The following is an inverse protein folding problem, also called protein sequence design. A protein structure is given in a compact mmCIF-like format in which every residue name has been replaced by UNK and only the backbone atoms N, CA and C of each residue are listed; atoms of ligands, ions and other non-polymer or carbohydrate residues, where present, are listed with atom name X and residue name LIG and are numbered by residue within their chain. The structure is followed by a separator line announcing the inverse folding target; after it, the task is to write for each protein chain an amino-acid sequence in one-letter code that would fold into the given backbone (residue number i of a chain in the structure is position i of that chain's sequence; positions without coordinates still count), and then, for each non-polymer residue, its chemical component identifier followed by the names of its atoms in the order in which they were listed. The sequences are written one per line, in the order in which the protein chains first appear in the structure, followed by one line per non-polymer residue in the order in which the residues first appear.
data_IF_760834775075
#
_entry.id   IF_760834775075
#
_cell.length_a   1.000
_cell.length_b   1.000
_cell.length_c   1.000
_cell.angle_alpha   90.00
_cell.angle_beta   90.00
_cell.angle_gamma   90.00
#
_symmetry.space_group_name_H-M   'P 1'
#
loop_
_entity.id
_entity.type
_entity.pdbx_description
1 polymer ?
#
# COMPACT_ATOMS: atom_id res chain seq x y z
N UNK A 1 -18.15 -16.28 13.60
CA UNK A 1 -16.74 -15.60 12.91
C UNK A 1 -16.03 -16.90 11.92
N UNK A 2 -15.22 -16.80 11.00
CA UNK A 2 -14.55 -17.50 9.95
C UNK A 2 -12.78 -17.26 10.26
N UNK A 3 -11.89 -18.36 10.93
CA UNK A 3 -10.81 -17.59 10.49
C UNK A 3 -10.01 -17.96 9.83
N UNK A 4 -8.72 -18.18 8.87
CA UNK A 4 -8.02 -18.66 7.85
C UNK A 4 -6.97 -19.25 8.81
N UNK A 5 -6.49 -20.46 7.99
CA UNK A 5 -5.07 -20.65 8.79
C UNK A 5 -3.97 -20.70 7.84
N UNK A 6 -4.41 -19.46 6.53
CA UNK A 6 -3.28 -19.12 5.62
C UNK A 6 -3.75 -17.36 5.61
N UNK A 7 -3.10 -16.42 4.65
CA UNK A 7 -3.17 -15.57 4.28
C UNK A 7 -4.56 -15.39 3.07
N UNK A 8 -5.63 -15.22 3.28
CA UNK A 8 -6.77 -15.37 2.24
C UNK A 8 -5.98 -14.12 1.10
N UNK A 9 -6.86 -14.64 0.38
CA UNK A 9 -6.99 -13.38 -1.05
C UNK A 9 -7.91 -12.69 -0.79
N UNK A 10 -7.23 -10.97 -0.48
CA UNK A 10 -8.46 -9.93 -0.27
C UNK A 10 -7.83 -9.99 0.99
N UNK A 11 -8.69 -8.57 1.44
CA UNK A 11 -8.28 -7.72 2.85
C UNK A 11 -9.04 -8.57 4.13
N UNK A 12 -8.42 -8.69 4.99
CA UNK A 12 -8.12 -9.30 6.77
C UNK A 12 -7.57 -8.47 7.51
N UNK A 13 -8.46 -9.04 9.18
CA UNK A 13 -7.88 -8.43 10.13
C UNK A 13 -6.60 -9.05 10.66
N UNK A 14 -5.39 -8.35 10.90
CA UNK A 14 -4.74 -9.96 11.89
C UNK A 14 -5.18 -9.47 13.60
N UNK A 15 -5.63 -10.02 14.11
CA UNK A 15 -6.21 -10.34 15.08
C UNK A 15 -5.38 -11.11 16.36
N UNK A 16 -5.45 -10.73 17.43
CA UNK A 16 -4.81 -11.08 18.65
C UNK A 16 -5.71 -12.57 19.09
N UNK A 17 -5.28 -13.35 19.58
CA UNK A 17 -6.06 -14.54 19.69
C UNK A 17 -6.81 -14.94 20.97
N UNK A 18 -5.89 -13.99 21.49
CA UNK A 18 -6.74 -13.99 23.35
C UNK A 18 -7.97 -12.80 23.72
N UNK A 19 -7.58 -11.87 22.56
CA UNK A 19 -8.24 -10.57 22.90
C UNK A 19 -9.22 -10.27 21.53
N UNK A 20 -10.54 -9.02 21.56
CA UNK A 20 -10.63 -8.64 20.47
C UNK A 20 -9.34 -7.14 19.79
N UNK A 21 -8.40 -7.68 20.10
CA UNK A 21 -7.39 -6.13 19.19
C UNK A 21 -7.44 -6.86 18.09
N UNK A 22 -7.07 -5.80 17.33
CA UNK A 22 -5.94 -6.17 15.55
C UNK A 22 -4.87 -5.10 15.58
N UNK A 23 -4.25 -5.57 14.81
CA UNK A 23 -2.89 -4.94 14.38
C UNK A 23 -3.15 -3.39 13.72
N UNK A 24 -3.18 -2.62 13.70
CA UNK A 24 -3.44 -1.26 13.49
C UNK A 24 -1.95 -0.59 13.45
N UNK A 25 -1.99 0.44 12.32
CA UNK A 25 -1.19 1.68 11.88
C UNK A 25 -1.40 2.41 12.86
N UNK A 26 -0.62 2.92 13.96
CA UNK A 26 -0.73 4.04 14.90
C UNK A 26 -1.35 4.85 14.06
N UNK A 27 -2.80 5.58 14.82
CA UNK A 27 -3.08 7.05 13.94
C UNK A 27 -3.23 6.51 12.96
N UNK A 28 -3.02 6.01 12.26
CA UNK A 28 -3.24 5.48 10.61
C UNK A 28 -3.02 6.52 9.86
N UNK A 29 -1.43 6.69 10.33
CA UNK A 29 -0.06 7.47 9.22
C UNK A 29 -0.23 6.73 7.96
N UNK A 30 0.45 7.19 7.09
CA UNK A 30 0.73 7.04 5.76
C UNK A 30 2.06 6.91 5.24
N UNK A 31 2.61 7.30 6.69
CA UNK A 31 4.45 7.65 6.46
C UNK A 31 5.44 6.63 6.76
N UNK A 32 6.60 6.24 5.95
CA UNK A 32 7.15 5.61 6.33
C UNK A 32 7.68 5.75 7.45
N UNK A 33 8.33 4.65 8.69
CA UNK A 33 8.49 4.59 10.60
C UNK A 33 7.34 4.40 10.95
N UNK A 34 6.25 4.47 10.55
CA UNK A 34 5.02 4.59 11.60
C UNK A 34 4.35 3.13 12.60
N UNK A 35 4.68 3.40 13.49
CA UNK A 35 4.60 2.42 14.57
C UNK A 35 3.23 1.24 13.93
N UNK A 36 3.72 0.30 13.96
CA UNK A 36 2.88 -1.00 14.04
C UNK A 36 2.55 -1.54 15.98
N UNK A 37 1.25 -1.35 15.95
CA UNK A 37 0.58 -1.22 17.17
C UNK A 37 -0.51 -2.60 17.22
N UNK A 38 -1.22 -2.79 18.57
CA UNK A 38 -2.61 -3.33 18.76
C UNK A 38 -3.60 -2.09 19.01
N UNK A 39 -4.66 -1.88 18.33
CA UNK A 39 -5.67 -1.63 18.77
C UNK A 39 -7.19 -2.13 18.75
N UNK A 40 -8.32 -1.85 19.51
CA UNK A 40 -9.87 -2.01 19.50
C UNK A 40 -10.15 -2.19 18.00
N UNK A 41 -10.61 -3.38 17.98
CA UNK A 41 -10.80 -3.62 16.54
C UNK A 41 -12.09 -2.78 15.87
N UNK A 42 -12.00 -2.03 14.84
CA UNK A 42 -12.84 -0.90 14.74
C UNK A 42 -14.02 -1.55 13.33
N UNK A 43 -14.95 -1.31 14.40
CA UNK A 43 -16.21 -1.38 12.84
C UNK A 43 -16.90 -0.94 11.74
N UNK A 44 -15.91 0.30 12.23
CA UNK A 44 -15.90 1.42 10.85
C UNK A 44 -14.58 2.17 10.82
N UNK A 45 -14.30 2.65 10.16
CA UNK A 45 -13.25 3.13 9.27
C UNK A 45 -11.64 2.47 9.97
N UNK A 46 -11.84 1.38 9.67
CA UNK A 46 -11.32 0.11 10.03
C UNK A 46 -9.94 0.05 9.18
N UNK A 47 -9.57 0.81 8.17
CA UNK A 47 -8.56 0.66 6.54
C UNK A 47 -7.53 0.83 7.42
N UNK A 48 -6.83 1.25 8.66
CA UNK A 48 -5.87 1.04 8.69
C UNK A 48 -5.76 -0.18 9.74
N UNK A 49 -6.17 -1.08 10.06
CA UNK A 49 -6.48 -1.64 10.40
C UNK A 49 -6.68 -3.38 9.49
N UNK A 50 -7.09 -3.18 8.38
CA UNK A 50 -6.78 -3.68 7.39
C UNK A 50 -5.70 -4.26 6.49
N UNK A 51 -5.30 -5.36 6.08
CA UNK A 51 -4.19 -6.08 5.54
C UNK A 51 -4.37 -6.82 4.35
N UNK A 52 -3.67 -6.72 3.44
CA UNK A 52 -3.68 -7.92 2.24
C UNK A 52 -2.19 -8.33 2.58
N UNK A 53 -1.97 -9.62 2.12
CA UNK A 53 -0.96 -9.98 1.59
C UNK A 53 -0.87 -10.59 0.09
N UNK A 54 0.41 -10.12 -0.55
CA UNK A 54 1.12 -10.39 -2.05
C UNK A 54 2.30 -10.47 -2.08
N UNK A 55 2.97 -11.91 -2.41
CA UNK A 55 4.01 -12.49 -2.54
C UNK A 55 4.62 -12.19 -1.84
N UNK A 56 4.13 -12.41 0.06
CA UNK A 56 4.72 -12.22 1.20
C UNK A 56 4.76 -11.13 1.96
N UNK A 57 4.23 -9.96 1.07
CA UNK A 57 4.13 -8.71 2.14
C UNK A 57 2.88 -8.82 2.22
N UNK A 58 2.62 -8.34 3.80
CA UNK A 58 1.86 -7.52 4.21
C UNK A 58 1.49 -6.28 3.96
N UNK A 59 0.43 -5.83 3.17
CA UNK A 59 0.35 -4.14 3.10
C UNK A 59 -1.11 -3.97 3.53
N UNK A 60 -0.60 -2.81 3.68
CA UNK A 60 -1.73 -1.74 4.94
C UNK A 60 -2.69 -1.48 3.92
N UNK A 61 -4.01 -1.36 4.23
CA UNK A 61 -5.02 -0.50 3.07
C UNK A 61 -4.78 0.69 2.86
N UNK A 62 -4.89 1.25 4.17
CA UNK A 62 -5.01 2.63 4.21
C UNK A 62 -3.88 3.60 3.48
N UNK A 63 -2.66 2.99 3.77
CA UNK A 63 -1.28 3.86 3.38
C UNK A 63 -0.65 3.05 2.35
N UNK A 64 -0.77 1.87 1.74
CA UNK A 64 -0.21 0.78 0.93
C UNK A 64 1.19 0.62 1.26
N UNK A 65 1.77 0.95 2.41
CA UNK A 65 2.77 0.42 2.68
C UNK A 65 2.93 -0.86 3.80
N UNK A 66 4.35 -1.19 3.86
CA UNK A 66 4.30 -2.88 3.63
C UNK A 66 4.97 -2.74 5.51
N UNK A 67 3.87 -3.95 5.88
CA UNK A 67 4.78 -4.36 7.16
C UNK A 67 6.27 -4.40 7.32
N UNK A 68 7.31 -4.31 7.99
CA UNK A 68 8.71 -3.77 8.04
C UNK A 68 9.27 -4.08 9.23
N UNK A 69 10.01 -5.05 9.78
CA UNK A 69 11.31 -4.80 10.82
C UNK A 69 12.05 -4.01 10.85
N UNK A 70 11.88 -3.13 11.64
CA UNK A 70 12.39 -1.65 11.93
C UNK A 70 13.89 -1.95 11.89
N UNK A 71 14.87 -0.79 10.86
CA UNK A 71 16.23 -1.00 10.83
C UNK A 71 16.70 -2.23 10.32
N UNK A 72 15.74 -2.93 9.37
CA UNK A 72 16.03 -4.45 8.29
C UNK A 72 16.95 -5.30 9.11
N UNK A 73 17.56 -4.83 10.06
CA UNK A 73 18.14 -6.59 11.14
C UNK A 73 16.96 -7.31 11.69
N UNK A 74 16.93 -9.29 11.03
CA UNK A 74 15.97 -9.90 11.72
C UNK A 74 16.59 -10.33 13.33
N UNK A 75 16.60 -9.54 14.22
CA UNK A 75 16.86 -9.73 15.61
C UNK A 75 16.14 -10.21 16.30
N UNK A 76 15.82 -10.51 17.72
CA UNK A 76 14.98 -10.52 18.66
C UNK A 76 14.78 -8.75 18.85
N UNK A 77 13.73 -8.66 19.49
CA UNK A 77 13.47 -7.31 20.28
C UNK A 77 13.38 -6.22 19.21
N UNK A 78 13.25 -6.33 17.84
CA UNK A 78 12.82 -5.26 17.07
C UNK A 78 11.42 -5.17 16.52
N UNK A 79 11.17 -3.36 16.59
CA UNK A 79 9.82 -3.22 16.81
C UNK A 79 9.78 -3.16 15.38
N UNK A 80 7.85 -3.47 14.75
CA UNK A 80 7.69 -3.33 14.13
C UNK A 80 7.03 -1.89 13.56
N UNK A 81 7.44 -1.47 12.09
CA UNK A 81 6.50 -0.61 11.50
C UNK A 81 6.08 -0.63 10.09
N UNK A 82 5.76 0.32 9.52
CA UNK A 82 5.27 0.69 8.13
C UNK A 82 6.23 1.32 7.39
N UNK A 83 6.71 0.83 5.85
CA UNK A 83 7.73 0.79 5.44
C UNK A 83 7.54 0.91 3.69
N UNK A 84 8.06 1.90 3.07
CA UNK A 84 7.87 1.53 1.43
C UNK A 84 8.35 0.24 0.89
N UNK A 85 7.83 -0.46 0.18
CA UNK A 85 8.06 -1.86 -0.34
C UNK A 85 9.50 -1.27 -0.69
N UNK A 86 10.47 -2.48 -0.19
CA UNK A 86 11.64 -2.80 -1.14
C UNK A 86 11.88 -3.37 -1.86
N UNK A 87 12.92 -3.24 -3.00
CA UNK A 87 13.15 -3.79 -4.26
C UNK A 87 14.17 -5.58 -3.77
N UNK A 88 13.91 -6.56 -4.50
CA UNK A 88 14.89 -7.70 -4.65
C UNK A 88 14.36 -8.32 -3.49
N UNK A 89 15.31 -8.83 -2.47
CA UNK A 89 14.47 -9.98 -1.39
C UNK A 89 13.81 -9.34 -0.51
N UNK A 90 14.37 -7.89 -0.38
CA UNK A 90 13.21 -7.58 1.15
C UNK A 90 12.76 -8.03 2.30
N UNK A 91 14.30 -9.41 2.31
CA UNK A 91 13.89 -9.94 3.80
C UNK A 91 13.37 -9.89 5.07
N UNK A 92 13.40 -8.24 5.97
CA UNK A 92 12.25 -8.10 6.20
C UNK A 92 11.37 -7.48 6.13
N UNK A 93 10.74 -7.62 5.30
CA UNK A 93 9.42 -7.12 4.59
C UNK A 93 8.24 -8.27 4.34
N UNK A 94 9.00 -9.67 3.79
CA UNK A 94 8.14 -11.26 3.69
C UNK A 94 7.86 -11.59 4.81
N UNK A 95 6.68 -11.74 5.15
CA UNK A 95 6.44 -12.42 5.98
C UNK A 95 5.05 -13.83 5.38
N UNK A 96 4.97 -14.89 6.54
CA UNK A 96 4.37 -16.06 6.60
C UNK A 96 3.83 -16.05 7.74
N UNK A 97 2.81 -16.77 7.77
CA UNK A 97 1.67 -16.88 8.54
C UNK A 97 1.24 -18.84 8.93
N UNK A 98 1.95 -19.73 9.97
CA UNK A 98 1.46 -20.91 10.31
C UNK A 98 1.31 -21.46 11.97
N UNK A 99 0.29 -21.81 12.17
CA UNK A 99 -0.10 -22.52 13.14
C UNK A 99 -0.39 -21.01 14.65
N UNK A 100 -1.07 -20.05 13.85
CA UNK A 100 -1.18 -18.72 14.77
C UNK A 100 -0.22 -17.90 14.85
N UNK A 101 1.22 -18.37 14.48
CA UNK A 101 2.42 -17.09 14.10
C UNK A 101 2.35 -16.59 13.13
N UNK A 102 2.82 -15.58 13.00
CA UNK A 102 3.21 -14.65 12.17
C UNK A 102 4.83 -14.29 12.37
N UNK A 103 5.92 -14.64 10.81
CA UNK A 103 7.22 -15.07 11.53
C UNK A 103 7.70 -14.20 9.91
N UNK A 104 9.01 -13.30 9.89
CA UNK A 104 9.69 -13.23 8.74
C UNK A 104 9.63 -14.67 8.05
N UNK A 105 9.83 -14.42 6.69
CA UNK A 105 10.11 -15.61 5.91
C UNK A 105 11.83 -16.25 6.06
N UNK A 106 12.32 -15.74 6.17
CA UNK A 106 14.09 -15.72 6.70
C UNK A 106 14.42 -15.92 7.70
N UNK A 107 13.53 -15.40 8.50
CA UNK A 107 13.35 -16.33 10.00
C UNK A 107 12.77 -16.67 10.80
N UNK A 108 11.79 -18.12 10.62
CA UNK A 108 11.00 -18.51 11.29
C UNK A 108 10.87 -18.58 12.75
N UNK A 109 12.04 -18.44 13.16
CA UNK A 109 12.45 -18.76 14.76
C UNK A 109 11.97 -17.51 15.41
N UNK A 110 11.52 -16.27 14.70
CA UNK A 110 11.60 -15.17 15.18
C UNK A 110 9.66 -14.83 15.12
N UNK A 111 9.09 -14.70 15.84
CA UNK A 111 7.62 -14.49 15.61
C UNK A 111 6.94 -12.67 16.37
N UNK A 112 6.44 -12.78 15.50
CA UNK A 112 5.18 -11.32 15.87
C UNK A 112 4.71 -11.01 17.58
N UNK A 113 5.49 -10.50 18.04
CA UNK A 113 4.50 -10.70 20.03
C UNK A 113 4.24 -9.20 19.99
N UNK A 114 3.41 -9.31 21.18
CA UNK A 114 2.43 -7.93 21.72
C UNK A 114 4.00 -7.24 22.87
N UNK A 115 4.16 -5.71 22.92
CA UNK A 115 4.95 -5.58 24.13
C UNK A 115 4.37 -5.31 25.06
N UNK A 116 4.15 -5.71 26.39
CA UNK A 116 3.70 -6.00 27.56
C UNK A 116 2.82 -7.45 27.79
N UNK A 117 2.88 -8.13 26.39
CA UNK A 117 2.54 -9.69 26.60
C UNK A 117 0.65 -9.50 26.46
N UNK A 118 -0.01 -10.78 27.51
CA UNK A 118 -1.20 -10.78 27.44
C UNK A 118 -2.16 -9.39 28.09
N UNK A 119 -1.38 -8.53 28.16
CA UNK A 119 -2.61 -7.62 29.04
C UNK A 119 -3.09 -7.04 28.01
N UNK A 120 -2.60 -7.02 26.64
CA UNK A 120 -3.62 -6.70 25.16
C UNK A 120 -3.59 -5.29 25.37
N UNK A 121 -2.68 -4.22 26.43
CA UNK A 121 -3.01 -3.10 26.11
C UNK A 121 -3.22 -1.38 24.79
N UNK A 122 -4.19 -1.19 24.82
CA UNK A 122 -4.39 -0.25 23.78
C UNK A 122 -2.76 0.59 23.01
N UNK A 123 -2.76 1.06 21.94
CA UNK A 123 -1.25 1.40 21.45
C UNK A 123 -0.50 0.74 21.87
N UNK A 124 -0.23 -0.61 22.47
CA UNK A 124 0.64 -1.61 22.50
C UNK A 124 1.65 -1.98 21.35
N UNK A 125 3.39 -1.51 21.14
CA UNK A 125 3.65 -1.26 20.27
C UNK A 125 4.09 -3.38 19.75
N UNK A 126 3.74 -3.57 18.13
CA UNK A 126 4.41 -5.20 17.80
C UNK A 126 6.22 -5.11 17.46
N UNK A 127 6.47 -5.93 18.01
CA UNK A 127 7.93 -6.45 18.00
C UNK A 127 8.10 -8.03 17.40
N UNK A 128 9.29 -8.24 16.98
CA UNK A 128 9.82 -9.72 16.86
C UNK A 128 10.26 -10.49 17.46
N UNK A 129 10.64 -11.89 18.30
CA UNK A 129 10.99 -12.12 19.12
C UNK A 129 11.07 -13.82 19.46
N UNK A 130 12.11 -14.76 19.75
CA UNK A 130 11.57 -15.68 19.73
C UNK A 130 10.23 -16.42 19.92
N UNK A 131 9.84 -17.60 19.38
CA UNK A 131 8.54 -18.17 19.24
C UNK A 131 8.87 -19.16 20.80
N UNK A 132 7.55 -18.47 21.52
CA UNK A 132 7.53 -19.30 22.68
C UNK A 132 5.92 -19.97 22.68
N UNK A 133 5.83 -21.45 22.61
CA UNK A 133 4.20 -22.35 22.73
C UNK A 133 3.30 -21.54 23.57
N UNK A 134 3.83 -21.11 25.11
CA UNK A 134 3.64 -20.40 26.40
C UNK A 134 3.09 -18.98 26.35
N UNK A 135 3.30 -18.16 25.60
CA UNK A 135 3.08 -16.67 25.24
C UNK A 135 1.70 -16.36 24.42
N UNK A 136 0.46 -16.23 24.83
CA UNK A 136 -0.91 -16.21 23.92
C UNK A 136 -0.47 -15.07 23.30
N UNK A 137 0.42 -13.86 23.85
CA UNK A 137 0.76 -12.66 22.81
C UNK A 137 1.22 -12.44 21.37
N UNK A 138 2.01 -13.98 21.24
CA UNK A 138 2.15 -13.89 19.67
C UNK A 138 1.51 -15.00 18.97
N UNK A 139 -0.02 -15.45 19.40
CA UNK A 139 -1.13 -16.11 18.54
C UNK A 139 -1.81 -15.14 18.01
N UNK A 140 -2.49 -15.71 16.59
CA UNK A 140 -2.86 -14.50 15.55
C UNK A 140 -3.66 -15.40 15.02
N UNK A 141 -5.27 -14.76 14.72
CA UNK A 141 -5.79 -14.88 13.86
C UNK A 141 -6.31 -14.64 12.96
N UNK A 142 -5.97 -15.06 11.45
CA UNK A 142 -6.44 -14.18 10.38
C UNK A 142 -8.21 -13.85 10.05
N UNK A 143 -9.05 -12.97 10.21
CA UNK A 143 -10.21 -12.96 9.65
C UNK A 143 -10.22 -12.45 8.43
N UNK A 144 -11.05 -13.33 7.67
CA UNK A 144 -10.95 -12.63 6.40
C UNK A 144 -12.31 -11.29 6.59
N UNK A 145 -11.94 -10.27 5.85
CA UNK A 145 -12.65 -8.97 5.91
C UNK A 145 -14.00 -8.71 4.52
N UNK A 146 -14.93 -10.02 4.56
CA UNK A 146 -15.74 -10.09 4.08
C UNK A 146 -17.06 -9.26 3.64
N UNK A 147 -16.72 -7.85 3.04
CA UNK A 147 -17.89 -6.86 2.64
C UNK A 147 -18.18 -6.80 1.20
N UNK A 148 -19.58 -7.12 1.29
CA UNK A 148 -20.09 -7.10 -0.43
C UNK A 148 -20.03 -5.95 -0.90
N UNK A 149 -19.67 -4.75 -0.29
CA UNK A 149 -18.94 -3.62 -1.19
C UNK A 149 -17.63 -3.82 -0.95
N UNK A 150 -16.47 -4.17 -0.16
CA UNK A 150 -15.16 -4.14 -0.38
C UNK A 150 -15.00 -5.54 -1.81
N UNK A 151 -16.02 -6.75 -1.64
CA UNK A 151 -15.74 -7.79 -3.24
C UNK A 151 -16.12 -7.36 -4.15
N UNK A 152 -17.49 -6.12 -4.17
CA UNK A 152 -17.04 -5.33 -5.51
C UNK A 152 -16.11 -4.13 -5.66
N UNK A 153 -15.76 -3.49 -4.42
CA UNK A 153 -14.86 -2.42 -4.61
C UNK A 153 -13.34 -2.99 -5.05
N UNK A 154 -13.26 -4.03 -4.31
CA UNK A 154 -12.12 -5.29 -5.27
C UNK A 154 -12.29 -5.85 -6.42
N UNK A 155 -13.39 -5.83 -6.79
CA UNK A 155 -13.85 -6.22 -8.21
C UNK A 155 -14.05 -5.09 -9.52
N UNK A 156 -14.31 -3.78 -9.18
CA UNK A 156 -14.20 -2.40 -9.39
C UNK A 156 -12.61 -2.31 -9.49
N UNK A 157 -11.71 -2.38 -8.90
CA UNK A 157 -10.01 -2.27 -8.14
C UNK A 157 -9.51 -3.51 -9.40
N UNK A 158 -10.18 -4.68 -9.10
CA UNK A 158 -9.48 -5.88 -9.55
C UNK A 158 -10.32 -6.32 -10.36
N UNK A 159 -11.08 -6.00 -12.08
CA UNK A 159 -12.08 -6.88 -12.91
C UNK A 159 -11.84 -7.89 -13.26
N UNK A 160 -12.35 -8.82 -13.30
CA UNK A 160 -11.83 -10.49 -13.88
C UNK A 160 -11.64 -9.76 -15.37
N UNK A 161 -10.74 -10.78 -15.57
CA UNK A 161 -10.00 -10.70 -17.30
C UNK A 161 -10.25 -10.18 -18.20
N UNK A 162 -11.75 -10.97 -18.09
CA UNK A 162 -12.60 -10.95 -19.75
C UNK A 162 -13.47 -9.28 -19.39
N UNK A 163 -13.56 -8.45 -18.22
CA UNK A 163 -14.35 -7.53 -18.31
C UNK A 163 -13.47 -6.41 -18.28
N UNK A 164 -12.44 -6.43 -18.66
CA UNK A 164 -11.16 -5.30 -19.07
C UNK A 164 -11.45 -4.25 -19.95
N UNK A 165 -12.37 -3.54 -20.25
CA UNK A 165 -12.84 -2.22 -20.96
C UNK A 165 -11.65 -1.10 -20.40
N UNK A 166 -11.10 -0.92 -21.06
CA UNK A 166 -9.91 0.60 -20.37
C UNK A 166 -8.93 0.28 -19.35
N UNK A 167 -7.49 -0.27 -19.52
CA UNK A 167 -7.30 -0.06 -18.27
C UNK A 167 -6.53 1.30 -17.97
N UNK A 168 -6.67 1.91 -16.84
CA UNK A 168 -5.66 2.70 -15.77
C UNK A 168 -5.11 2.08 -14.75
N UNK A 169 -4.02 2.64 -14.44
CA UNK A 169 -3.68 2.07 -12.93
C UNK A 169 -4.29 1.93 -11.74
N UNK A 170 -4.09 0.62 -11.31
CA UNK A 170 -4.84 0.50 -10.06
C UNK A 170 -4.68 1.21 -9.43
N UNK A 171 -5.12 1.92 -7.89
CA UNK A 171 -4.94 2.32 -6.48
C UNK A 171 -3.53 1.50 -6.42
N UNK A 172 -3.48 0.54 -5.66
CA UNK A 172 -2.25 -0.42 -5.07
C UNK A 172 -1.02 -0.48 -6.08
N UNK A 173 -1.06 -0.05 -7.43
CA UNK A 173 -0.07 -0.06 -8.00
C UNK A 173 0.32 1.23 -8.62
N UNK A 174 -0.03 2.34 -8.31
CA UNK A 174 0.32 3.85 -8.16
C UNK A 174 1.81 3.76 -7.74
N UNK A 175 2.10 3.65 -6.05
CA UNK A 175 3.20 3.95 -5.59
C UNK A 175 4.52 2.97 -5.86
N UNK A 176 3.81 1.81 -6.94
CA UNK A 176 5.26 0.85 -7.13
C UNK A 176 5.75 1.72 -8.68
N UNK A 177 4.85 2.08 -9.37
CA UNK A 177 4.59 3.06 -10.34
C UNK A 177 5.64 4.42 -10.39
N UNK A 178 5.31 4.92 -9.19
CA UNK A 178 5.87 6.37 -8.89
C UNK A 178 7.53 6.54 -8.45
N UNK A 179 7.39 4.72 -7.10
CA UNK A 179 9.00 4.49 -7.36
C UNK A 179 9.62 4.04 -7.93
N UNK A 180 9.57 3.61 -9.21
CA UNK A 180 10.27 3.38 -10.77
C UNK A 180 10.24 4.19 -11.54
N UNK A 181 9.40 5.62 -11.62
CA UNK A 181 9.63 6.79 -12.21
C UNK A 181 10.02 7.78 -11.30
N UNK A 182 10.48 8.05 -10.22
CA UNK A 182 10.63 9.06 -9.35
C UNK A 182 11.97 8.73 -8.46
N UNK A 183 12.10 7.59 -8.10
CA UNK A 183 13.10 7.12 -7.26
C UNK A 183 14.23 6.45 -7.21
N UNK A 184 13.68 5.42 -8.58
CA UNK A 184 14.81 4.24 -9.37
C UNK A 184 15.53 5.19 -10.08
N UNK A 185 16.87 5.37 -9.82
CA UNK A 185 18.09 6.35 -10.79
C UNK A 185 18.20 5.05 -12.16
N UNK A 186 17.44 4.11 -12.59
CA UNK A 186 18.69 2.98 -13.22
C UNK A 186 17.52 2.63 -14.09
N UNK A 187 16.28 2.50 -14.39
CA UNK A 187 15.86 1.57 -15.55
C UNK A 187 15.77 3.39 -16.42
N UNK A 188 16.30 3.04 -18.02
CA UNK A 188 15.83 4.27 -18.62
C UNK A 188 14.58 3.84 -19.15
N UNK A 189 13.74 5.21 -18.67
CA UNK A 189 12.47 5.57 -18.67
C UNK A 189 12.17 5.20 -20.13
N UNK A 190 12.21 5.34 -20.86
CA UNK A 190 11.87 4.56 -22.20
C UNK A 190 11.55 3.47 -22.36
N UNK A 191 12.11 2.56 -21.66
CA UNK A 191 11.35 1.08 -21.55
C UNK A 191 9.34 0.89 -20.79
N UNK A 192 9.34 2.14 -20.08
CA UNK A 192 7.95 2.22 -19.10
C UNK A 192 6.71 2.68 -19.61
N UNK A 193 5.66 1.74 -20.00
CA UNK A 193 4.47 1.73 -20.73
C UNK A 193 3.44 3.11 -20.26
N UNK A 194 2.97 3.24 -20.75
CA UNK A 194 1.30 4.69 -20.77
C UNK A 194 0.88 4.64 -20.00
N UNK A 195 0.65 3.29 -19.45
CA UNK A 195 -0.03 3.01 -17.99
C UNK A 195 0.80 3.55 -16.71
N UNK A 196 2.43 2.82 -16.61
CA UNK A 196 3.05 2.88 -15.32
C UNK A 196 3.25 4.66 -15.58
N UNK A 197 3.79 5.48 -16.21
CA UNK A 197 3.61 7.07 -16.49
C UNK A 197 2.47 7.20 -15.88
N UNK A 198 0.99 7.26 -16.17
CA UNK A 198 0.45 7.54 -15.90
C UNK A 198 0.01 7.60 -14.70
N UNK A 199 0.14 6.14 -13.89
CA UNK A 199 0.35 5.70 -12.50
C UNK A 199 1.36 6.57 -11.69
N UNK A 200 2.26 6.71 -12.23
CA UNK A 200 3.06 7.53 -11.29
C UNK A 200 3.22 9.01 -11.63
N UNK A 201 2.52 9.42 -12.11
CA UNK A 201 2.05 10.53 -12.26
C UNK A 201 0.80 10.94 -11.57
N UNK A 202 -0.40 10.22 -11.86
CA UNK A 202 -1.45 10.47 -10.68
C UNK A 202 -0.67 10.08 -9.22
N UNK A 203 0.29 9.28 -9.08
CA UNK A 203 0.84 9.01 -7.09
C UNK A 203 1.11 10.37 -7.33
N UNK A 204 2.06 10.86 -7.53
CA UNK A 204 3.05 11.92 -7.60
C UNK A 204 1.85 12.97 -7.07
N UNK A 205 1.00 13.19 -8.17
CA UNK A 205 0.16 14.85 -7.61
C UNK A 205 -0.78 14.48 -6.13
N UNK A 206 -1.31 13.03 -6.29
CA UNK A 206 -1.35 12.81 -4.73
C UNK A 206 -0.36 13.08 -3.63
N UNK A 207 0.24 12.89 -3.70
CA UNK A 207 1.57 13.57 -2.80
C UNK A 207 2.03 14.61 -2.71
N UNK A 208 1.93 15.52 -3.64
CA UNK A 208 2.18 16.90 -3.61
C UNK A 208 0.55 17.18 -3.40
N UNK A 209 -0.50 16.77 -3.49
CA UNK A 209 -1.29 17.58 -3.08
C UNK A 209 -1.43 17.52 -1.23
N UNK A 210 -1.36 16.49 -1.01
CA UNK A 210 -1.51 15.83 0.74
C UNK A 210 -0.39 16.85 0.77
N UNK A 211 0.94 16.99 0.90
CA UNK A 211 2.13 18.01 1.31
C UNK A 211 1.76 19.43 1.44
N UNK A 212 0.81 19.61 0.05
CA UNK A 212 0.35 20.58 0.34
C UNK A 212 -0.67 21.08 1.23
N UNK A 213 -1.31 20.42 1.82
CA UNK A 213 -1.76 20.57 2.62
C UNK A 213 -2.07 20.30 4.07
N UNK A 214 -0.64 19.44 4.39
CA UNK A 214 -0.56 18.95 5.38
C UNK A 214 0.38 20.96 5.61
N UNK A 215 1.02 21.40 4.60
CA UNK A 215 1.78 22.80 4.66
C UNK A 215 0.68 23.64 5.27
N UNK A 216 -0.58 23.90 4.48
CA UNK A 216 -1.51 24.86 5.22
C UNK A 216 -2.14 24.53 5.70
N UNK A 217 -1.87 23.30 7.14
CA UNK A 217 -2.83 22.51 8.07
C UNK A 217 -4.03 22.74 7.96
N UNK A 218 -4.69 22.73 6.48
CA UNK A 218 -5.71 21.99 5.85
C UNK A 218 -6.18 20.28 5.99
N UNK A 219 -7.62 20.09 6.46
CA UNK A 219 -7.68 18.62 6.02
C UNK A 219 -7.59 18.34 4.80
N UNK A 220 -7.53 17.21 4.12
CA UNK A 220 -7.83 16.36 2.90
C UNK A 220 -8.74 16.57 2.45
N UNK A 221 -9.77 16.54 2.75
CA UNK A 221 -11.33 16.48 2.33
C UNK A 221 -11.97 17.69 2.63
N UNK A 222 -11.26 18.53 1.22
CA UNK A 222 -12.05 19.92 1.35
C UNK A 222 -12.83 19.99 -0.01
N UNK A 223 -13.90 21.05 0.01
CA UNK A 223 -14.58 20.84 -1.59
C UNK A 223 -14.16 21.08 -2.82
N UNK A 224 -12.79 21.79 -2.62
CA UNK A 224 -12.13 22.38 -4.04
C UNK A 224 -10.70 21.00 -4.08
N UNK A 225 -10.98 19.94 -3.10
CA UNK A 225 -9.43 18.75 -3.22
C UNK A 225 -9.54 17.97 -4.72
N UNK A 226 -10.77 17.92 -5.25
CA UNK A 226 -10.93 17.33 -6.30
C UNK A 226 -10.28 18.02 -8.05
N UNK A 227 -10.57 19.14 -7.45
CA UNK A 227 -10.05 19.82 -8.51
C UNK A 227 -8.56 20.22 -8.63
N UNK A 228 -7.95 20.71 -7.32
CA UNK A 228 -6.54 20.97 -6.82
C UNK A 228 -5.88 19.74 -7.21
N UNK A 229 -6.33 18.19 -7.11
CA UNK A 229 -5.72 17.24 -7.55
C UNK A 229 -5.52 16.78 -8.72
N UNK A 230 -6.83 16.78 -9.77
CA UNK A 230 -6.46 16.70 -10.82
C UNK A 230 -6.14 17.84 -11.84
N UNK A 231 -5.53 19.28 -11.09
CA UNK A 231 -4.46 19.43 -11.49
C UNK A 231 -3.42 19.51 -11.46
N UNK A 232 -3.04 19.21 -10.70
CA UNK A 232 -1.23 18.80 -9.84
C UNK A 232 -1.25 17.63 -11.06
N UNK A 233 -2.06 16.46 -10.98
CA UNK A 233 -1.78 15.41 -12.00
C UNK A 233 -1.91 15.14 -12.69
N UNK A 234 -2.97 16.53 -14.18
CA UNK A 234 -2.72 17.14 -15.03
C UNK A 234 -1.17 17.72 -15.67
N UNK A 235 -1.16 18.50 -14.58
CA UNK A 235 0.99 19.10 -14.92
C UNK A 235 1.69 18.20 -14.72
N UNK A 236 2.08 17.31 -13.76
CA UNK A 236 2.56 16.46 -13.50
C UNK A 236 2.81 15.11 -15.26
N UNK A 237 1.13 14.98 -15.18
CA UNK A 237 1.33 13.82 -16.67
C UNK A 237 1.63 14.85 -17.95
N UNK A 238 1.15 15.74 -17.70
CA UNK A 238 2.04 16.72 -19.28
C UNK A 238 3.58 16.31 -19.00
N UNK A 239 3.88 17.31 -17.76
CA UNK A 239 5.30 16.93 -17.71
C UNK A 239 6.01 15.82 -17.64
N UNK A 240 5.43 14.95 -17.89
CA UNK A 240 6.17 13.08 -17.92
C UNK A 240 5.94 12.80 -19.67
N UNK A 241 4.85 12.91 -20.13
CA UNK A 241 4.88 12.89 -21.34
C UNK A 241 5.88 14.66 -22.48
N UNK A 242 6.40 15.05 -21.86
CA UNK A 242 7.42 16.27 -22.79
C UNK A 242 8.47 15.27 -22.45
N UNK A 243 9.09 14.97 -21.42
CA UNK A 243 10.16 14.50 -20.85
C UNK A 243 10.34 12.88 -22.06
N UNK A 244 9.40 12.58 -21.98
CA UNK A 244 9.14 11.33 -22.81
C UNK A 244 9.59 11.72 -24.41
N UNK A 245 8.97 12.77 -25.11
CA UNK A 245 8.85 13.06 -26.34
C UNK A 245 10.12 13.46 -26.83
N UNK A 246 10.76 14.23 -25.85
CA UNK A 246 12.29 14.88 -25.59
C UNK A 246 13.49 13.73 -25.82
N UNK A 247 13.20 12.49 -25.19
CA UNK A 247 13.92 11.41 -25.16
C UNK A 247 14.18 10.15 -26.69
N UNK A 248 12.70 10.65 -27.01
CA UNK A 248 12.52 10.12 -28.21
C UNK A 248 13.50 10.64 -29.49
N UNK A 249 13.34 11.55 -29.61
CA UNK A 249 13.69 12.62 -30.78
C UNK A 249 15.54 12.03 -31.25
N UNK A 250 16.20 11.80 -29.85
CA UNK A 250 17.46 11.32 -29.77
C UNK A 250 18.52 9.97 -30.45
N UNK A 251 17.03 9.03 -29.96
CA UNK A 251 18.01 7.70 -30.46
C UNK A 251 16.98 6.67 -31.51
N UNK A 252 17.17 6.35 -32.48
CA UNK A 252 16.52 5.28 -33.40
C UNK A 252 15.23 5.54 -34.53
N UNK A 253 15.55 5.23 -35.65
CA UNK A 253 15.23 5.42 -36.87
C UNK A 253 13.81 4.74 -37.07
N UNK A 254 13.36 4.37 -36.02
CA UNK A 254 11.83 2.96 -36.05
C UNK A 254 11.17 4.03 -34.92
N UNK A 255 10.18 3.88 -35.08
CA UNK A 255 8.89 4.72 -34.60
C UNK A 255 8.03 3.91 -33.53
N UNK A 256 8.50 4.21 -32.78
CA UNK A 256 8.25 3.54 -31.39
C UNK A 256 6.75 4.13 -30.66
N UNK A 257 5.90 2.66 -30.29
CA UNK A 257 4.69 2.96 -30.00
C UNK A 257 3.77 3.91 -29.62
N UNK A 258 4.51 4.65 -28.92
CA UNK A 258 4.39 6.64 -28.55
C UNK A 258 3.97 7.64 -29.26
N UNK A 259 4.43 6.96 -30.53
CA UNK A 259 4.44 8.18 -31.46
C UNK A 259 2.68 8.25 -31.69
N UNK A 260 1.95 7.44 -31.26
CA UNK A 260 0.50 7.26 -31.53
C UNK A 260 -0.31 7.54 -30.35
N UNK A 261 0.41 7.75 -29.18
CA UNK A 261 -0.23 8.47 -27.81
C UNK A 261 -1.16 9.79 -27.56
N UNK A 262 -2.50 8.87 -27.43
CA UNK A 262 -3.65 10.11 -27.42
C UNK A 262 -3.32 10.96 -26.29
N UNK A 263 -2.73 11.77 -26.30
CA UNK A 263 -2.35 12.61 -25.10
C UNK A 263 -3.60 12.91 -24.48
N UNK A 264 -4.82 13.51 -24.62
CA UNK A 264 -5.99 13.11 -23.92
C UNK A 264 -5.84 12.35 -22.90
N UNK A 265 -6.09 10.93 -23.46
CA UNK A 265 -6.31 9.27 -23.43
C UNK A 265 -4.98 9.15 -22.18
N UNK A 266 -3.89 9.43 -22.70
CA UNK A 266 -2.87 9.48 -21.63
C UNK A 266 -3.06 10.53 -20.07
N UNK A 267 -3.67 11.61 -20.06
CA UNK A 267 -3.97 12.45 -19.19
C UNK A 267 -5.22 11.68 -18.53
N UNK A 268 -6.08 11.43 -19.11
CA UNK A 268 -7.47 11.35 -18.41
C UNK A 268 -6.94 9.65 -17.82
N UNK A 269 -6.02 8.88 -18.42
CA UNK A 269 -5.52 7.50 -17.26
C UNK A 269 -5.37 8.21 -16.17
N UNK A 270 -4.19 8.98 -16.46
CA UNK A 270 -3.67 9.42 -14.68
C UNK A 270 -4.51 10.23 -13.77
N UNK A 271 -5.42 10.93 -14.47
CA UNK A 271 -6.66 11.45 -13.87
C UNK A 271 -7.69 10.41 -12.69
N UNK A 272 -7.64 9.85 -13.38
CA UNK A 272 -8.61 8.79 -13.52
C UNK A 272 -7.85 7.65 -12.36
N UNK A 273 -6.90 7.28 -12.49
CA UNK A 273 -6.17 6.86 -11.26
C UNK A 273 -6.25 7.77 -10.04
N UNK A 274 -6.01 9.15 -10.21
CA UNK A 274 -5.96 9.54 -9.11
C UNK A 274 -7.03 9.59 -8.71
N UNK A 275 -8.19 9.74 -9.19
CA UNK A 275 -9.31 10.11 -8.75
C UNK A 275 -9.97 8.88 -8.19
N UNK A 276 -9.67 7.58 -8.72
CA UNK A 276 -9.66 6.23 -7.93
C UNK A 276 -9.35 6.50 -6.72
N UNK A 277 -7.81 6.67 -6.42
CA UNK A 277 -7.15 6.68 -5.65
C UNK A 277 -7.61 7.52 -4.49
N UNK A 278 -7.69 8.86 -4.48
CA UNK A 278 -8.32 9.28 -4.00
C UNK A 278 -9.33 9.28 -3.23
N UNK A 279 -10.54 8.89 -4.01
CA UNK A 279 -12.10 8.30 -3.80
C UNK A 279 -12.04 6.90 -2.31
N UNK A 280 -11.40 6.42 -2.88
CA UNK A 280 -10.65 5.12 -2.04
C UNK A 280 -9.84 5.29 -0.52
N UNK A 281 -9.32 6.26 -0.93
CA UNK A 281 -8.45 6.62 0.59
C UNK A 281 -8.94 7.12 1.31
N UNK A 282 -9.95 8.41 0.76
CA UNK A 282 -10.09 9.55 1.42
C UNK A 282 -11.76 10.69 1.26
N UNK A 283 -12.27 9.74 0.81
CA UNK A 283 -14.07 9.97 0.54
C UNK A 283 -14.89 8.69 1.10
N UNK A 284 -14.23 7.85 0.69
CA UNK A 284 -14.94 6.40 1.02
C UNK A 284 -15.01 6.20 2.51
N UNK A 285 -14.06 7.23 3.64
CA UNK A 285 -14.13 6.73 4.60
C UNK A 285 -15.14 7.27 5.53
#
# INVERSE_FOLDING_TARGET
MTFSEDFPNGFFFLRTKGSTMAIDVNGGDMTNDASIIIWTQKMTDSINQLWMHEDGFLINKKSGLVMDVKGGDLKKDKSLIQYARKAGLAVNQRWSYKDGYIFPQAAPHLVMDIRGGSDYKEASNIYITNRDPRSPSQQWLIQPFDNERSKQDLSLLRPPAHERHFEFPRPEQLYDYYRVVYLEQQKQKADLTPEELAGAAAFKGIKMFIMDQKRKKEPIHVSHARDTLQLLVTQEAKRLLAEKKAMTTSTTTIIPEWSSLNTPLFIRMAEQSAASYFSREYEMS
#
